data_IF_779699365897
#
_entry.id   IF_779699365897
#
_cell.length_a   1.000
_cell.length_b   1.000
_cell.length_c   1.000
_cell.angle_alpha   90.00
_cell.angle_beta   90.00
_cell.angle_gamma   90.00
#
_symmetry.space_group_name_H-M   'P 1'
#
loop_
_entity.id
_entity.type
_entity.pdbx_description
1 polymer ?
#
# COMPACT_ATOMS: atom_id res chain seq x y z
N UNK A 1 31.50 -11.05 -28.60
CA UNK A 1 31.73 -11.77 -28.26
C UNK A 1 30.06 -11.63 -27.34
N UNK A 2 28.80 -11.87 -27.48
CA UNK A 2 28.16 -12.17 -26.59
C UNK A 2 27.95 -12.30 -25.06
N UNK A 3 28.26 -11.38 -24.12
CA UNK A 3 28.29 -11.49 -22.82
C UNK A 3 26.76 -13.18 -22.25
N UNK A 4 27.25 -14.14 -22.31
CA UNK A 4 26.47 -15.18 -21.90
C UNK A 4 25.62 -14.87 -20.41
N UNK A 5 24.51 -13.98 -19.91
CA UNK A 5 23.74 -13.68 -19.13
C UNK A 5 23.82 -15.00 -18.35
N UNK A 6 24.87 -15.24 -17.13
CA UNK A 6 24.49 -16.38 -16.29
C UNK A 6 23.18 -16.37 -15.79
N UNK A 7 22.31 -16.76 -15.43
CA UNK A 7 21.20 -16.35 -15.04
C UNK A 7 21.06 -17.27 -13.22
N UNK A 8 21.24 -16.37 -12.85
CA UNK A 8 21.36 -16.03 -10.92
C UNK A 8 19.92 -16.73 -10.25
N UNK A 9 19.30 -17.54 -10.18
CA UNK A 9 17.94 -17.76 -9.81
C UNK A 9 17.82 -17.27 -8.53
N UNK A 10 16.59 -16.76 -8.36
CA UNK A 10 16.49 -15.49 -7.08
C UNK A 10 16.39 -17.19 -5.76
N UNK A 11 16.74 -16.55 -4.77
CA UNK A 11 16.90 -17.37 -3.31
C UNK A 11 15.54 -17.31 -2.88
N UNK A 12 15.25 -18.59 -2.20
CA UNK A 12 14.02 -19.13 -1.50
C UNK A 12 13.79 -17.44 -0.18
N UNK A 13 14.72 -16.72 0.19
CA UNK A 13 14.33 -15.77 1.29
C UNK A 13 13.60 -14.39 0.04
N UNK A 14 14.46 -14.08 -1.37
CA UNK A 14 13.52 -13.44 -2.10
C UNK A 14 12.52 -13.75 -2.41
N UNK A 15 12.17 -14.88 -3.16
CA UNK A 15 10.94 -15.12 -3.81
C UNK A 15 10.07 -15.10 -2.11
N UNK A 16 9.94 -15.73 -1.05
CA UNK A 16 9.14 -15.29 -0.01
C UNK A 16 8.68 -14.20 0.21
N UNK A 17 10.05 -13.06 0.76
CA UNK A 17 9.91 -11.70 0.93
C UNK A 17 9.21 -11.12 -0.34
N UNK A 18 9.58 -11.44 -1.32
CA UNK A 18 8.62 -10.50 -2.67
C UNK A 18 7.18 -11.09 -2.62
N UNK A 19 6.91 -12.49 -2.89
CA UNK A 19 5.35 -12.99 -2.72
C UNK A 19 4.93 -12.41 -1.66
N UNK A 20 4.99 -11.76 -0.41
CA UNK A 20 4.42 -11.48 1.05
C UNK A 20 4.22 -9.83 0.60
N UNK A 21 5.03 -9.20 0.08
CA UNK A 21 5.18 -7.95 -0.47
C UNK A 21 4.25 -7.58 -1.45
N UNK A 22 3.84 -8.54 -2.69
CA UNK A 22 3.74 -8.20 -3.60
C UNK A 22 4.50 -8.01 -4.71
N UNK A 23 6.01 -8.07 -4.52
CA UNK A 23 7.29 -7.50 -5.66
C UNK A 23 7.59 -8.47 -5.99
N UNK A 24 8.24 -8.51 -7.26
CA UNK A 24 9.28 -9.51 -8.44
C UNK A 24 10.30 -9.04 -8.78
N UNK A 25 10.13 -7.42 -9.32
CA UNK A 25 11.77 -6.45 -9.86
C UNK A 25 12.32 -7.29 -8.83
N UNK A 26 13.79 -7.32 -9.07
CA UNK A 26 15.05 -7.47 -8.66
C UNK A 26 15.60 -6.51 -7.71
N UNK A 27 15.32 -5.28 -8.37
CA UNK A 27 15.68 -3.95 -7.36
C UNK A 27 14.71 -3.57 -6.33
N UNK A 28 13.37 -4.04 -6.00
CA UNK A 28 12.74 -3.74 -5.03
C UNK A 28 12.51 -4.72 -3.84
N UNK A 29 13.33 -6.49 -4.49
CA UNK A 29 13.50 -7.33 -3.68
C UNK A 29 14.74 -7.00 -2.89
N UNK A 30 15.76 -6.49 -3.49
CA UNK A 30 17.52 -5.56 -3.11
C UNK A 30 17.23 -5.06 -1.70
N UNK A 31 15.98 -4.26 -1.76
CA UNK A 31 15.15 -2.88 -0.32
C UNK A 31 14.52 -4.00 0.10
N UNK A 32 13.66 -5.38 -0.19
CA UNK A 32 13.36 -5.64 1.09
C UNK A 32 14.27 -6.59 1.69
N UNK A 33 15.80 -7.39 1.14
CA UNK A 33 16.33 -7.82 1.57
C UNK A 33 16.79 -7.09 2.79
N UNK A 34 17.17 -5.80 2.46
CA UNK A 34 17.88 -4.82 3.61
C UNK A 34 16.76 -4.45 5.12
N UNK A 35 15.50 -5.49 4.94
CA UNK A 35 14.75 -5.28 6.49
C UNK A 35 15.15 -6.90 7.23
N UNK A 36 15.41 -6.75 8.58
CA UNK A 36 15.37 -7.35 9.46
C UNK A 36 14.25 -8.58 9.20
N UNK A 37 14.57 -9.55 9.37
CA UNK A 37 13.30 -10.74 9.25
C UNK A 37 12.87 -10.76 10.39
N UNK A 38 12.78 -10.28 11.54
CA UNK A 38 12.02 -9.97 12.80
C UNK A 38 11.12 -8.84 12.33
N UNK A 39 11.58 -7.77 11.36
CA UNK A 39 10.90 -6.21 10.98
C UNK A 39 9.60 -6.45 10.24
N UNK A 40 10.34 -7.64 9.10
CA UNK A 40 9.71 -8.19 8.03
C UNK A 40 7.91 -9.06 8.55
N UNK A 41 8.64 -9.33 9.44
CA UNK A 41 7.27 -9.97 10.49
C UNK A 41 5.95 -8.65 11.11
N UNK A 42 6.65 -8.53 11.50
CA UNK A 42 6.09 -6.83 12.49
C UNK A 42 4.80 -6.36 11.14
N UNK A 43 5.80 -5.88 10.06
CA UNK A 43 5.21 -5.57 8.90
C UNK A 43 4.41 -6.36 8.55
N UNK A 44 4.04 -7.48 8.13
CA UNK A 44 3.27 -8.60 7.58
C UNK A 44 2.13 -8.51 8.64
N UNK A 45 2.43 -8.45 10.01
CA UNK A 45 1.40 -8.34 11.37
C UNK A 45 0.49 -7.24 10.62
N UNK A 46 1.50 -5.70 10.50
CA UNK A 46 0.77 -4.86 10.45
C UNK A 46 -0.10 -4.68 8.83
N UNK A 47 0.39 -5.53 7.89
CA UNK A 47 -0.79 -5.63 7.02
C UNK A 47 -2.06 -6.09 6.84
N UNK A 48 -2.27 -7.46 7.49
CA UNK A 48 -3.33 -8.14 8.47
C UNK A 48 -3.63 -7.46 8.87
N UNK A 49 -3.39 -7.08 10.04
CA UNK A 49 -4.48 -6.54 10.88
C UNK A 49 -5.28 -5.73 10.58
N UNK A 50 -5.10 -5.05 9.61
CA UNK A 50 -6.04 -3.83 9.39
C UNK A 50 -6.75 -2.65 10.00
N UNK A 51 -6.45 -2.59 11.68
CA UNK A 51 -6.47 -2.88 12.75
C UNK A 51 -5.93 -1.51 13.63
N UNK A 52 -7.14 -0.36 13.27
CA UNK A 52 -7.07 0.72 14.76
C UNK A 52 -5.49 0.88 15.10
N UNK A 53 -5.91 2.05 15.81
CA UNK A 53 -4.99 2.69 16.78
C UNK A 53 -4.14 1.93 17.64
N UNK A 54 -2.84 2.25 18.31
CA UNK A 54 -2.14 1.78 18.94
C UNK A 54 -1.65 2.54 20.30
N UNK A 55 -1.66 1.82 21.34
CA UNK A 55 -1.15 2.27 22.56
C UNK A 55 -0.26 2.15 22.47
N UNK A 56 1.07 3.30 22.98
CA UNK A 56 2.70 3.35 22.97
C UNK A 56 3.26 1.86 24.28
N UNK A 57 1.98 1.32 24.66
CA UNK A 57 2.38 -0.11 25.56
C UNK A 57 2.05 -1.26 25.09
N UNK A 58 1.48 -1.46 23.70
CA UNK A 58 0.66 -2.31 22.81
C UNK A 58 1.59 -3.28 22.94
N UNK A 59 1.58 -4.63 22.55
CA UNK A 59 2.82 -5.45 21.92
C UNK A 59 2.24 -5.52 20.65
N UNK A 60 3.13 -5.69 19.60
CA UNK A 60 2.66 -5.62 18.63
C UNK A 60 1.80 -6.97 17.56
N UNK A 61 2.13 -8.11 18.44
CA UNK A 61 1.22 -9.42 17.97
C UNK A 61 0.14 -9.52 18.44
N UNK A 62 -0.39 -8.22 19.53
CA UNK A 62 -1.73 -8.99 20.22
C UNK A 62 -2.62 -8.23 19.11
N UNK A 63 -4.00 -9.11 19.42
CA UNK A 63 -5.74 -8.70 18.95
C UNK A 63 -5.83 -7.68 19.43
N UNK A 64 -6.17 -6.20 18.33
CA UNK A 64 -6.71 -5.11 18.31
C UNK A 64 -7.93 -5.14 18.45
N UNK A 65 -8.63 -4.25 19.08
CA UNK A 65 -10.33 -4.28 19.00
C UNK A 65 -10.71 -3.20 17.91
N UNK A 66 -11.24 -3.23 17.34
CA UNK A 66 -11.89 -2.25 16.01
C UNK A 66 -12.63 -1.16 16.59
N UNK A 67 -11.97 0.09 17.18
CA UNK A 67 -12.72 1.17 17.48
C UNK A 67 -12.09 2.11 16.98
N UNK A 68 -11.28 2.46 15.73
CA UNK A 68 -10.97 3.60 15.67
C UNK A 68 -10.06 3.02 13.91
N UNK A 69 -11.09 3.34 13.04
CA UNK A 69 -10.63 3.12 11.45
C UNK A 69 -11.31 4.63 10.77
N UNK A 70 -9.73 4.61 9.64
CA UNK A 70 -10.12 5.59 8.77
C UNK A 70 -10.25 7.48 9.05
N UNK A 71 -10.51 7.54 10.01
CA UNK A 71 -10.40 9.27 10.56
C UNK A 71 -9.38 10.13 10.45
N UNK A 72 -8.52 9.48 11.32
CA UNK A 72 -7.20 10.21 11.88
C UNK A 72 -5.86 10.25 10.65
N UNK A 73 -6.16 9.50 9.59
CA UNK A 73 -5.16 9.25 8.67
C UNK A 73 -4.83 11.07 7.63
N UNK A 74 -6.01 11.19 7.88
CA UNK A 74 -6.02 12.63 7.31
C UNK A 74 -5.87 14.21 8.67
N UNK A 75 -6.29 13.60 9.55
CA UNK A 75 -5.40 14.54 10.77
C UNK A 75 -4.03 14.04 11.23
N UNK A 76 -3.71 13.17 11.31
CA UNK A 76 -2.03 13.03 11.49
C UNK A 76 -1.41 13.97 10.25
N UNK A 77 -2.04 13.63 9.30
CA UNK A 77 -1.59 14.73 7.91
C UNK A 77 -1.47 16.19 7.97
N UNK A 78 -2.51 16.58 8.34
CA UNK A 78 -2.79 17.63 8.70
C UNK A 78 -2.35 18.34 9.84
N UNK A 79 -1.61 17.92 10.64
CA UNK A 79 -1.23 18.05 12.13
C UNK A 79 0.01 17.61 12.53
N UNK A 80 0.92 17.10 11.29
CA UNK A 80 2.11 16.80 11.32
C UNK A 80 2.82 17.05 12.39
N UNK A 81 3.24 18.59 11.99
CA UNK A 81 4.15 19.27 12.95
C UNK A 81 3.74 19.32 14.34
N UNK A 82 2.72 18.87 15.00
CA UNK A 82 2.00 18.81 16.63
C UNK A 82 2.74 17.58 17.29
N UNK A 83 3.72 16.42 16.48
CA UNK A 83 3.87 15.37 16.86
C UNK A 83 5.51 15.30 17.02
N UNK A 84 5.95 14.55 18.01
CA UNK A 84 7.31 14.48 18.36
C UNK A 84 8.45 13.53 16.92
N UNK A 85 7.68 12.65 16.06
CA UNK A 85 7.92 12.49 14.37
C UNK A 85 7.62 13.09 13.40
N UNK A 86 7.56 14.50 13.39
CA UNK A 86 6.77 15.43 12.32
C UNK A 86 7.37 14.80 10.79
N UNK A 87 8.66 14.80 10.90
CA UNK A 87 9.38 14.52 9.57
C UNK A 87 9.12 13.65 8.93
N UNK A 88 8.98 12.43 9.94
CA UNK A 88 8.68 11.15 9.48
C UNK A 88 6.84 10.78 8.76
N UNK A 89 6.33 11.76 9.48
CA UNK A 89 4.90 11.69 9.44
C UNK A 89 4.69 12.47 8.00
N UNK A 90 5.82 14.38 7.58
CA UNK A 90 6.06 14.54 6.80
C UNK A 90 5.96 13.86 5.66
N UNK A 91 6.95 12.87 5.43
CA UNK A 91 7.61 12.53 4.41
C UNK A 91 6.42 11.17 4.05
N UNK A 92 5.97 10.58 5.02
CA UNK A 92 4.89 9.49 4.41
C UNK A 92 3.26 10.14 4.12
N UNK A 93 3.14 11.08 5.00
CA UNK A 93 2.42 12.22 4.01
C UNK A 93 2.32 12.62 2.74
N UNK A 94 3.76 12.99 2.42
CA UNK A 94 4.02 13.50 0.78
C UNK A 94 4.08 11.72 -0.18
N UNK A 95 4.57 10.74 0.49
CA UNK A 95 4.41 9.36 -0.07
C UNK A 95 2.94 9.23 -0.60
N UNK A 96 2.20 9.30 0.52
CA UNK A 96 0.75 8.60 0.49
C UNK A 96 -0.08 9.62 -0.77
N UNK A 97 0.23 11.16 -0.62
CA UNK A 97 0.07 11.57 -1.71
C UNK A 97 0.50 11.31 -3.10
N UNK A 98 1.24 11.29 -3.08
CA UNK A 98 2.17 10.53 -4.51
C UNK A 98 1.45 9.11 -5.37
N UNK A 99 1.11 8.18 -3.97
CA UNK A 99 0.93 6.85 -4.12
C UNK A 99 -0.82 7.02 -4.37
N UNK A 100 -1.55 8.26 -4.01
CA UNK A 100 -2.88 8.13 -3.75
C UNK A 100 -3.25 8.62 -5.98
N UNK A 101 -2.28 9.69 -6.20
CA UNK A 101 -2.59 9.88 -7.54
C UNK A 101 -2.15 9.34 -9.00
N UNK A 102 -1.46 7.96 -8.24
CA UNK A 102 -0.84 6.95 -9.32
C UNK A 102 -1.88 5.59 -9.14
N UNK A 103 -2.56 5.81 -7.85
CA UNK A 103 -3.67 4.93 -7.93
C UNK A 103 -5.44 5.19 -8.72
N UNK A 104 -5.28 6.98 -8.69
CA UNK A 104 -6.45 7.58 -9.27
C UNK A 104 -6.01 7.34 -10.47
N UNK A 105 -4.80 7.24 -11.04
CA UNK A 105 -4.68 7.61 -12.40
C UNK A 105 -5.06 6.34 -12.90
N UNK A 106 -4.55 5.54 -12.42
CA UNK A 106 -4.69 3.92 -12.54
C UNK A 106 -6.18 3.52 -12.69
N UNK A 107 -7.03 3.77 -11.56
CA UNK A 107 -8.56 3.90 -11.53
C UNK A 107 -9.53 4.55 -12.52
N UNK A 108 -8.79 5.69 -13.40
CA UNK A 108 -9.11 6.74 -14.24
C UNK A 108 -8.76 5.68 -15.44
N UNK A 109 -7.99 5.15 -16.00
CA UNK A 109 -7.07 3.98 -16.68
C UNK A 109 -7.63 3.27 -16.88
N UNK A 110 -8.62 2.13 -15.62
CA UNK A 110 -9.37 0.95 -15.79
C UNK A 110 -11.15 0.46 -15.40
N UNK A 111 -11.12 2.53 -15.21
CA UNK A 111 -12.74 2.33 -14.70
C UNK A 111 -14.11 1.96 -15.83
N UNK A 112 -14.57 1.13 -15.01
CA UNK A 112 -15.46 0.18 -16.18
C UNK A 112 -16.83 0.84 -15.91
N UNK A 113 -16.94 2.06 -15.90
CA UNK A 113 -17.94 2.65 -16.06
C UNK A 113 -18.18 2.90 -17.82
N UNK A 114 -17.18 2.56 -18.38
CA UNK A 114 -17.67 2.24 -20.09
C UNK A 114 -18.32 0.76 -20.41
N UNK A 115 -17.83 -0.10 -19.25
CA UNK A 115 -18.70 -1.95 -19.24
C UNK A 115 -20.39 -1.71 -18.89
N UNK A 116 -20.87 -1.03 -18.78
CA UNK A 116 -22.10 -1.05 -17.79
C UNK A 116 -23.01 -0.50 -18.79
N UNK A 117 -22.89 0.07 -20.31
CA UNK A 117 -23.78 0.41 -21.02
C UNK A 117 -23.67 -0.23 -22.41
N UNK A 118 -22.84 -1.29 -22.58
CA UNK A 118 -22.59 -2.05 -23.87
C UNK A 118 -23.60 -3.36 -24.38
N UNK A 119 -24.21 -3.23 -25.13
CA UNK A 119 -25.43 -4.28 -25.20
C UNK A 119 -24.48 -5.85 -25.10
N UNK A 120 -24.56 -6.58 -24.23
CA UNK A 120 -23.70 -7.26 -24.05
C UNK A 120 -23.45 -8.54 -25.09
N UNK A 121 -24.44 -8.63 -25.42
CA UNK A 121 -24.85 -10.13 -26.57
C UNK A 121 -24.11 -9.52 -27.21
N UNK A 122 -23.61 -8.94 -28.10
CA UNK A 122 -22.87 -9.10 -29.59
C UNK A 122 -21.27 -8.95 -29.29
N UNK A 123 -20.73 -8.90 -27.84
CA UNK A 123 -19.72 -8.51 -27.74
C UNK A 123 -19.02 -9.75 -27.41
N UNK A 124 -19.62 -10.51 -26.68
CA UNK A 124 -19.35 -11.99 -25.35
C UNK A 124 -19.02 -12.79 -27.34
N UNK A 125 -19.38 -13.38 -28.24
CA UNK A 125 -19.50 -13.67 -29.67
C UNK A 125 -17.79 -13.35 -30.41
N UNK A 126 -17.39 -12.05 -30.01
CA UNK A 126 -16.51 -11.82 -30.91
C UNK A 126 -15.10 -12.85 -30.62
N UNK A 127 -14.54 -13.36 -31.11
CA UNK A 127 -13.23 -14.04 -30.54
C UNK A 127 -12.19 -13.64 -29.81
N UNK A 128 -11.64 -12.01 -30.59
CA UNK A 128 -10.68 -11.28 -29.75
C UNK A 128 -11.18 -11.05 -28.38
N UNK A 129 -12.32 -10.32 -28.10
CA UNK A 129 -12.84 -10.67 -26.67
C UNK A 129 -12.94 -11.58 -26.02
N UNK A 130 -13.37 -12.83 -26.54
CA UNK A 130 -13.13 -14.05 -25.59
C UNK A 130 -11.66 -14.04 -25.42
N UNK A 131 -10.53 -14.23 -26.04
CA UNK A 131 -9.45 -13.95 -25.96
C UNK A 131 -8.92 -13.25 -24.85
N UNK A 132 -9.68 -12.00 -24.70
CA UNK A 132 -9.45 -10.92 -23.61
C UNK A 132 -9.39 -11.04 -22.26
N UNK A 133 -11.26 -11.38 -22.31
CA UNK A 133 -12.06 -11.99 -21.58
C UNK A 133 -12.09 -13.22 -20.61
N UNK A 134 -11.64 -14.33 -21.58
CA UNK A 134 -11.27 -15.75 -20.93
C UNK A 134 -10.46 -15.34 -19.40
N UNK A 135 -11.00 -16.50 -18.74
CA UNK A 135 -11.29 -16.45 -17.05
C UNK A 135 -9.62 -16.54 -16.85
N UNK A 136 -9.02 -17.29 -16.94
CA UNK A 136 -7.93 -17.56 -17.05
C UNK A 136 -6.78 -16.64 -17.90
N UNK A 137 -6.32 -15.36 -17.50
CA UNK A 137 -5.47 -14.01 -17.17
C UNK A 137 -4.10 -14.61 -18.07
N UNK A 138 -3.54 -16.01 -17.39
CA UNK A 138 -2.18 -15.89 -17.53
C UNK A 138 -2.01 -16.80 -19.28
N UNK A 139 -3.15 -17.69 -19.68
CA UNK A 139 -3.25 -18.15 -20.87
C UNK A 139 -3.90 -17.23 -22.09
N UNK A 140 -3.85 -15.69 -21.91
CA UNK A 140 -4.22 -14.99 -23.30
C UNK A 140 -3.60 -15.28 -24.44
N UNK A 141 -2.48 -15.65 -24.33
CA UNK A 141 -1.08 -15.77 -25.67
C UNK A 141 -1.68 -17.63 -25.45
N UNK A 142 -2.48 -18.36 -24.78
CA UNK A 142 -2.38 -19.48 -25.58
C UNK A 142 -3.92 -19.33 -26.23
N UNK A 143 -5.03 -18.67 -25.54
CA UNK A 143 -6.16 -18.55 -25.70
C UNK A 143 -6.47 -17.88 -27.42
N UNK A 144 -5.12 -17.15 -27.84
CA UNK A 144 -5.21 -16.28 -29.16
C UNK A 144 -4.58 -17.57 -30.04
N UNK A 145 -4.06 -18.26 -29.66
CA UNK A 145 -3.77 -19.34 -30.22
C UNK A 145 -4.49 -20.80 -30.83
N UNK A 146 -5.41 -20.63 -29.79
CA UNK A 146 -6.94 -21.34 -30.02
C UNK A 146 -7.39 -21.02 -30.77
N UNK A 147 -7.68 -19.76 -31.02
CA UNK A 147 -8.81 -18.76 -31.93
C UNK A 147 -8.20 -18.69 -32.75
N UNK A 148 -6.74 -18.65 -33.09
CA UNK A 148 -5.98 -17.94 -34.14
C UNK A 148 -6.53 -17.88 -35.54
N UNK A 149 -7.38 -19.02 -36.20
CA UNK A 149 -7.33 -18.82 -37.59
C UNK A 149 -9.14 -18.13 -37.29
N UNK A 150 -9.63 -18.09 -36.42
CA UNK A 150 -11.26 -17.98 -36.12
C UNK A 150 -10.50 -16.10 -36.55
N UNK A 151 -9.67 -15.51 -35.36
CA UNK A 151 -9.10 -14.20 -35.29
C UNK A 151 -9.12 -13.51 -36.99
N UNK A 152 -7.65 -14.68 -37.21
CA UNK A 152 -6.96 -14.14 -38.53
C UNK A 152 -8.34 -13.51 -39.84
N UNK A 153 -9.08 -14.75 -39.83
CA UNK A 153 -10.32 -15.06 -40.76
C UNK A 153 -11.45 -13.31 -40.45
N UNK A 154 -11.36 -12.79 -39.62
CA UNK A 154 -12.13 -11.49 -39.52
C UNK A 154 -11.64 -10.57 -40.40
N UNK A 155 -12.87 -9.73 -40.75
CA UNK A 155 -12.37 -8.77 -41.92
C UNK A 155 -11.68 -7.74 -41.35
N UNK A 156 -10.79 -6.93 -42.51
CA UNK A 156 -9.82 -5.75 -41.76
C UNK A 156 -10.78 -4.48 -41.74
N UNK A 157 -10.59 -4.24 -40.82
CA UNK A 157 -11.16 -2.75 -40.47
C UNK A 157 -10.68 -1.69 -41.30
N UNK A 158 -11.28 -1.05 -42.34
CA UNK A 158 -11.10 0.24 -43.04
C UNK A 158 -11.25 1.45 -42.76
N UNK A 159 -10.52 2.48 -42.38
CA UNK A 159 -9.94 3.37 -41.47
C UNK A 159 -11.09 4.88 -41.99
N UNK A 160 -11.89 4.48 -42.63
CA UNK A 160 -12.51 5.28 -43.48
C UNK A 160 -14.45 5.42 -43.79
N UNK A 161 -14.87 4.07 -43.55
CA UNK A 161 -16.15 3.92 -43.21
C UNK A 161 -16.98 4.74 -42.10
N UNK A 162 -17.74 5.48 -42.85
CA UNK A 162 -18.39 6.80 -41.66
C UNK A 162 -19.44 5.97 -40.97
N UNK A 163 -19.37 5.85 -39.51
CA UNK A 163 -20.18 5.43 -38.73
C UNK A 163 -21.73 5.01 -38.52
N UNK A 164 -22.59 4.84 -39.17
CA UNK A 164 -23.80 4.38 -39.47
C UNK A 164 -24.78 3.88 -38.39
N UNK A 165 -24.39 2.65 -38.31
CA UNK A 165 -24.62 1.58 -37.69
C UNK A 165 -24.29 0.67 -36.39
N UNK A 166 -24.98 0.64 -35.17
CA UNK A 166 -24.26 0.21 -34.15
C UNK A 166 -23.45 -0.96 -34.38
N UNK A 167 -24.19 -1.83 -35.34
CA UNK A 167 -24.35 -3.50 -35.23
C UNK A 167 -23.48 -3.72 -35.85
N UNK A 168 -22.67 -2.98 -37.44
CA UNK A 168 -21.69 -3.32 -38.30
C UNK A 168 -20.47 -3.43 -37.27
N UNK A 169 -19.82 -2.23 -36.11
CA UNK A 169 -19.62 -2.14 -35.67
C UNK A 169 -18.15 -3.66 -34.99
N UNK A 170 -19.20 -4.28 -34.12
CA UNK A 170 -18.94 -5.20 -33.13
C UNK A 170 -18.54 -6.43 -34.47
N UNK A 171 -18.22 -6.96 -35.80
CA UNK A 171 -18.13 -7.61 -36.21
C UNK A 171 -16.71 -7.72 -36.98
N UNK A 172 -15.77 -6.01 -36.91
CA UNK A 172 -14.61 -6.03 -37.74
C UNK A 172 -13.42 -5.89 -37.03
N UNK A 173 -13.40 -6.24 -35.38
CA UNK A 173 -12.24 -6.17 -34.51
C UNK A 173 -11.22 -6.60 -34.60
N UNK A 174 -10.11 -7.20 -34.88
CA UNK A 174 -8.91 -7.56 -34.76
C UNK A 174 -7.87 -7.19 -33.29
N UNK A 175 -8.21 -6.04 -33.47
CA UNK A 175 -6.79 -5.62 -32.82
C UNK A 175 -7.13 -5.36 -30.92
N UNK A 176 -6.76 -6.33 -30.08
CA UNK A 176 -6.76 -6.29 -28.85
C UNK A 176 -7.18 -5.29 -27.75
N UNK A 177 -6.56 -4.26 -28.35
CA UNK A 177 -6.79 -2.98 -27.56
C UNK A 177 -8.12 -2.46 -27.58
N UNK A 178 -8.73 -2.59 -28.69
CA UNK A 178 -10.33 -2.59 -28.41
C UNK A 178 -11.17 -2.76 -27.70
N UNK A 179 -11.06 -3.90 -26.79
CA UNK A 179 -11.98 -4.48 -26.18
C UNK A 179 -11.35 -4.36 -24.58
N UNK A 180 -10.65 -3.57 -24.56
CA UNK A 180 -10.08 -2.92 -23.10
C UNK A 180 -10.75 -2.51 -22.37
N UNK A 181 -11.45 -2.22 -21.07
CA UNK A 181 -12.19 -1.73 -20.61
C UNK A 181 -12.71 -0.48 -20.37
N UNK A 182 -11.79 0.69 -20.92
CA UNK A 182 -11.35 2.07 -20.63
C UNK A 182 -11.32 3.05 -21.90
N UNK A 183 -11.74 2.70 -22.68
CA UNK A 183 -11.20 3.64 -23.91
C UNK A 183 -12.21 3.69 -24.95
N UNK A 184 -13.06 4.87 -25.60
CA UNK A 184 -14.15 4.94 -26.53
C UNK A 184 -13.42 4.15 -27.54
N UNK A 185 -14.11 3.91 -28.74
CA UNK A 185 -14.21 3.26 -30.05
C UNK A 185 -12.68 4.25 -31.34
N UNK A 186 -11.93 4.68 -30.55
CA UNK A 186 -10.84 5.15 -31.03
C UNK A 186 -9.58 4.33 -30.83
N UNK A 187 -9.11 3.85 -31.56
CA UNK A 187 -7.98 2.69 -31.16
C UNK A 187 -6.80 3.86 -31.41
N UNK A 188 -6.51 4.64 -31.90
CA UNK A 188 -5.24 6.45 -31.46
C UNK A 188 -5.44 6.80 -30.48
N UNK A 189 -6.73 6.88 -29.68
CA UNK A 189 -7.17 7.50 -28.51
C UNK A 189 -6.63 6.73 -27.57
N UNK A 190 -6.44 5.64 -28.03
CA UNK A 190 -6.12 4.29 -26.51
C UNK A 190 -4.69 4.34 -26.62
N UNK A 191 -4.12 4.18 -27.29
CA UNK A 191 -2.56 3.97 -27.10
C UNK A 191 -1.92 5.42 -26.54
N UNK A 192 -2.57 6.10 -27.05
CA UNK A 192 -1.92 7.56 -26.71
C UNK A 192 -2.61 7.76 -25.18
N UNK A 193 -3.41 7.80 -24.67
CA UNK A 193 -4.25 7.53 -23.46
C UNK A 193 -3.35 6.77 -22.38
N UNK A 194 -3.21 5.62 -22.40
CA UNK A 194 -2.35 4.53 -21.35
C UNK A 194 -0.91 5.31 -21.70
N UNK A 195 -0.42 5.60 -22.79
CA UNK A 195 0.95 6.28 -22.83
C UNK A 195 1.41 7.85 -22.10
N UNK A 196 0.26 7.99 -22.25
CA UNK A 196 -0.26 9.53 -21.34
C UNK A 196 -0.03 9.79 -20.13
N UNK A 197 -1.23 8.38 -19.23
CA UNK A 197 -0.87 8.20 -17.99
C UNK A 197 0.03 7.55 -17.79
N UNK A 198 0.82 6.85 -18.40
CA UNK A 198 2.03 6.39 -18.42
C UNK A 198 3.08 7.20 -17.92
N UNK A 199 2.91 8.10 -18.52
CA UNK A 199 4.30 9.44 -18.44
C UNK A 199 3.86 9.87 -16.59
N UNK A 200 2.63 10.10 -16.58
CA UNK A 200 2.18 11.02 -15.91
C UNK A 200 2.44 10.13 -14.37
N UNK A 201 2.29 8.73 -14.27
CA UNK A 201 2.55 7.75 -13.25
C UNK A 201 3.71 8.19 -13.16
N UNK A 202 4.82 7.70 -14.46
CA UNK A 202 5.93 7.58 -13.71
C UNK A 202 6.71 8.87 -13.42
N UNK A 203 6.33 10.02 -13.92
CA UNK A 203 6.82 11.24 -12.83
C UNK A 203 6.22 11.61 -11.77
N UNK A 204 5.29 10.97 -11.38
CA UNK A 204 4.86 10.91 -9.98
C UNK A 204 5.48 9.86 -8.96
N UNK A 205 6.21 8.79 -9.37
CA UNK A 205 6.96 7.64 -9.06
C UNK A 205 8.41 8.41 -9.11
N UNK A 206 9.05 8.56 -10.30
CA UNK A 206 10.46 9.48 -10.00
C UNK A 206 10.18 10.96 -8.98
N UNK A 207 8.98 11.51 -8.70
CA UNK A 207 8.80 12.82 -7.47
C UNK A 207 9.61 12.05 -6.37
N UNK A 208 8.52 10.76 -6.16
CA UNK A 208 8.04 10.07 -4.33
C UNK A 208 9.69 9.10 -4.38
N UNK A 209 10.14 8.53 -5.34
CA UNK A 209 12.00 8.23 -4.92
C UNK A 209 12.50 9.22 -4.81
N UNK A 210 12.47 10.41 -5.28
CA UNK A 210 13.46 11.73 -5.37
C UNK A 210 13.38 11.76 -3.63
N UNK A 211 11.67 12.02 -2.86
CA UNK A 211 11.69 12.51 -2.08
C UNK A 211 12.29 11.59 -0.80
N UNK A 212 11.49 10.58 -1.32
CA UNK A 212 12.34 9.34 -0.16
C UNK A 212 13.67 9.55 -0.36
N UNK A 213 14.72 9.21 -0.73
CA UNK A 213 16.12 9.38 -1.30
C UNK A 213 16.42 10.82 -0.49
N UNK A 214 15.76 11.72 -0.75
CA UNK A 214 16.07 13.21 0.04
C UNK A 214 16.00 13.27 1.81
N UNK A 215 14.61 12.02 1.84
CA UNK A 215 14.18 12.09 3.49
C UNK A 215 15.06 10.78 4.27
N UNK A 216 16.35 10.03 3.80
CA UNK A 216 16.67 9.08 3.95
C UNK A 216 17.46 9.31 5.23
N UNK A 217 16.66 8.75 6.35
CA UNK A 217 17.39 9.03 7.74
C UNK A 217 16.41 9.66 8.59
N UNK A 218 15.55 10.30 8.01
CA UNK A 218 14.19 11.46 8.53
C UNK A 218 13.21 9.94 8.69
N UNK A 219 13.42 9.13 8.07
CA UNK A 219 12.63 8.20 8.57
C UNK A 219 12.71 6.40 8.73
N UNK A 220 12.35 5.69 9.54
CA UNK A 220 13.63 4.80 9.89
C UNK A 220 13.54 3.72 8.81
N UNK A 221 14.23 3.25 8.70
CA UNK A 221 15.34 2.09 7.53
C UNK A 221 13.97 1.30 7.19
N UNK A 222 13.63 0.64 7.82
CA UNK A 222 12.30 -0.28 7.53
C UNK A 222 11.09 0.10 6.82
N UNK A 223 11.29 1.52 6.74
CA UNK A 223 9.79 1.99 6.26
C UNK A 223 10.21 2.98 4.97
N UNK A 224 11.72 3.39 4.87
CA UNK A 224 12.35 3.30 4.07
C UNK A 224 12.49 2.61 2.67
N UNK A 225 12.61 1.29 2.94
CA UNK A 225 13.15 -0.21 2.14
C UNK A 225 11.94 -0.48 1.74
N UNK A 226 10.72 -0.24 2.87
CA UNK A 226 9.66 -0.72 2.01
C UNK A 226 8.63 0.15 0.84
N UNK A 227 9.08 1.34 1.41
CA UNK A 227 8.38 2.74 0.34
C UNK A 227 8.99 2.33 -0.94
N UNK A 228 10.20 2.39 -0.55
CA UNK A 228 11.31 2.30 -1.74
C UNK A 228 11.15 0.87 -2.61
N UNK A 229 10.87 -0.03 -2.30
CA UNK A 229 10.86 -1.33 -3.18
C UNK A 229 9.14 -1.36 -3.88
N UNK A 230 7.90 -0.73 -3.17
CA UNK A 230 6.90 -0.43 -3.85
C UNK A 230 7.36 0.68 -5.19
N UNK A 231 7.82 1.64 -4.50
CA UNK A 231 7.95 2.97 -6.36
C UNK A 231 8.71 2.18 -7.18
N UNK A 232 9.61 1.05 -6.92
CA UNK A 232 10.57 0.30 -8.33
C UNK A 232 9.46 -0.32 -8.41
N UNK A 233 9.12 -1.31 -7.70
CA UNK A 233 8.10 -2.35 -8.32
C UNK A 233 7.16 -1.53 -9.67
N UNK A 234 6.68 -0.11 -8.96
CA UNK A 234 5.47 0.32 -10.02
C UNK A 234 6.20 0.61 -10.83
N UNK A 235 7.15 1.38 -10.78
CA UNK A 235 8.48 1.96 -11.95
C UNK A 235 8.65 0.87 -13.05
N UNK A 236 9.32 -0.15 -12.52
CA UNK A 236 9.07 -1.30 -13.08
C UNK A 236 8.14 -1.42 -14.19
N UNK A 237 6.72 -2.05 -13.81
CA UNK A 237 5.65 -1.90 -14.45
C UNK A 237 5.28 -1.48 -15.37
N UNK A 238 5.85 -0.17 -14.90
CA UNK A 238 5.45 1.13 -16.05
C UNK A 238 6.06 1.38 -17.11
N UNK A 239 7.46 1.11 -17.01
CA UNK A 239 8.53 0.64 -17.44
C UNK A 239 8.20 -0.20 -18.92
N UNK A 240 8.00 -1.68 -18.36
CA UNK A 240 7.38 -2.40 -19.08
C UNK A 240 6.06 -1.75 -19.97
N UNK A 241 5.01 -1.46 -19.42
CA UNK A 241 4.04 -1.11 -20.07
C UNK A 241 4.42 -0.11 -21.18
N UNK A 242 4.76 1.23 -20.58
CA UNK A 242 5.63 2.18 -21.99
C UNK A 242 6.15 1.64 -23.04
N UNK A 243 7.66 0.45 -22.69
CA UNK A 243 8.01 -0.26 -23.68
C UNK A 243 7.55 -1.11 -24.70
N UNK A 244 6.03 -1.65 -24.20
CA UNK A 244 5.20 -2.23 -24.95
C UNK A 244 4.26 -1.66 -25.75
N UNK A 245 3.97 -0.56 -25.11
CA UNK A 245 3.49 0.67 -25.84
C UNK A 245 4.00 0.86 -27.17
N UNK A 246 5.45 1.73 -26.99
CA UNK A 246 6.31 1.87 -27.80
C UNK A 246 6.79 1.07 -28.85
N UNK A 247 6.63 -0.10 -28.69
CA UNK A 247 6.98 -1.48 -30.16
C UNK A 247 5.93 -1.24 -30.65
N UNK A 248 4.68 -1.30 -30.17
CA UNK A 248 3.35 -1.06 -30.93
C UNK A 248 3.25 0.13 -31.75
N UNK A 249 3.55 1.16 -31.81
CA UNK A 249 3.68 2.38 -32.53
C UNK A 249 4.85 2.53 -33.46
N UNK A 250 5.64 1.67 -33.10
CA UNK A 250 7.04 1.94 -34.42
C UNK A 250 6.66 0.77 -35.55
N UNK A 251 5.17 0.06 -35.24
CA UNK A 251 5.06 -0.91 -36.26
C UNK A 251 4.17 -0.78 -37.69
N UNK A 252 4.18 1.11 -37.86
CA UNK A 252 3.57 0.67 -39.22
C UNK A 252 3.27 -0.29 -40.63
N UNK A 253 4.33 -0.92 -40.61
CA UNK A 253 4.33 -1.78 -41.39
C UNK A 253 4.65 -3.40 -41.32
N UNK A 254 3.66 -3.68 -40.37
CA UNK A 254 3.67 -5.07 -39.75
C UNK A 254 2.58 -5.87 -40.13
N UNK A 255 2.94 -7.68 -40.32
CA UNK A 255 2.14 -8.33 -40.63
C UNK A 255 0.68 -8.36 -39.55
N UNK A 256 -0.40 -8.27 -39.82
CA UNK A 256 -1.33 -8.48 -38.97
C UNK A 256 -1.77 -9.18 -37.47
N UNK A 257 -0.91 -10.73 -37.72
CA UNK A 257 -0.89 -11.40 -36.63
C UNK A 257 -0.01 -11.00 -35.68
N UNK A 258 1.26 -10.43 -35.69
CA UNK A 258 2.56 -9.51 -35.12
C UNK A 258 2.20 -8.11 -34.50
N UNK A 259 1.34 -7.51 -35.61
CA UNK A 259 0.08 -6.02 -34.85
C UNK A 259 -0.56 -6.75 -33.41
N UNK A 260 -1.11 -8.06 -33.54
CA UNK A 260 -2.31 -8.75 -32.61
C UNK A 260 -1.12 -8.79 -31.63
N UNK A 261 -0.25 -9.52 -31.57
CA UNK A 261 1.09 -10.27 -30.25
C UNK A 261 0.91 -8.74 -29.82
N UNK A 262 1.76 -7.80 -30.48
CA UNK A 262 2.03 -6.03 -29.55
C UNK A 262 1.23 -6.15 -29.14
N UNK A 263 -0.03 -5.81 -29.61
CA UNK A 263 -1.22 -5.50 -28.80
C UNK A 263 -2.00 -6.06 -27.43
N UNK A 264 -1.70 -7.48 -27.39
CA UNK A 264 -1.82 -8.65 -26.74
C UNK A 264 -0.48 -8.35 -25.59
N UNK A 265 -0.22 -7.67 -25.75
CA UNK A 265 1.42 -7.58 -25.01
C UNK A 265 1.16 -6.42 -24.06
N UNK A 266 1.09 -5.87 -24.64
CA UNK A 266 0.55 -4.12 -24.07
C UNK A 266 -1.24 -4.35 -23.36
N UNK A 267 -1.74 -5.55 -23.38
CA UNK A 267 -3.10 -5.94 -22.62
C UNK A 267 -2.43 -6.49 -21.07
N UNK A 268 -1.49 -7.45 -21.20
CA UNK A 268 -0.90 -8.66 -20.38
C UNK A 268 -0.33 -7.54 -19.32
N UNK A 269 0.84 -6.38 -19.88
CA UNK A 269 1.47 -5.52 -19.16
C UNK A 269 0.59 -4.85 -18.43
N UNK A 270 -0.47 -4.12 -19.05
CA UNK A 270 -1.27 -3.06 -18.46
C UNK A 270 -2.04 -4.19 -17.43
N UNK A 271 -2.61 -4.99 -17.33
CA UNK A 271 -3.23 -5.94 -16.41
C UNK A 271 -2.23 -6.40 -15.27
N UNK A 272 -1.04 -6.85 -15.73
CA UNK A 272 -0.11 -7.09 -14.91
C UNK A 272 0.47 -5.56 -13.62
N UNK A 273 0.07 -4.64 -14.56
CA UNK A 273 0.83 -3.19 -13.52
C UNK A 273 -1.09 -3.38 -12.71
N UNK A 274 -1.79 -3.27 -13.52
CA UNK A 274 -3.48 -3.33 -12.23
C UNK A 274 -3.43 -4.20 -11.32
N UNK A 275 -2.72 -5.00 -11.32
CA UNK A 275 -2.93 -6.21 -10.21
C UNK A 275 -1.85 -6.16 -9.39
N UNK A 276 -0.35 -5.43 -9.88
CA UNK A 276 0.53 -4.95 -8.96
C UNK A 276 -0.23 -3.97 -8.42
N UNK A 277 -0.51 -2.75 -8.86
CA UNK A 277 -1.13 -1.90 -8.43
C UNK A 277 -2.24 -2.12 -7.16
N UNK A 278 -3.12 -2.78 -7.30
CA UNK A 278 -4.28 -3.63 -6.38
C UNK A 278 -3.67 -4.61 -5.01
N UNK A 279 -2.38 -5.34 -5.63
CA UNK A 279 -1.70 -5.81 -4.48
C UNK A 279 -1.08 -4.78 -3.58
N UNK A 280 -0.17 -4.19 -3.97
CA UNK A 280 0.85 -2.90 -3.41
C UNK A 280 -0.38 -2.18 -2.50
N UNK A 281 -1.69 -1.09 -3.33
CA UNK A 281 -2.90 -0.96 -2.23
C UNK A 281 -3.40 -1.96 -1.03
N UNK A 282 -3.11 -3.31 -1.46
CA UNK A 282 -3.45 -4.46 -0.49
C UNK A 282 -2.76 -4.92 1.11
N UNK A 283 -1.48 -4.12 0.67
CA UNK A 283 -0.31 -4.81 1.03
C UNK A 283 0.77 -3.38 1.67
N UNK A 284 1.09 -3.07 0.94
CA UNK A 284 2.59 -2.04 1.39
C UNK A 284 1.35 -0.37 1.29
N UNK A 285 0.68 -0.46 0.99
CA UNK A 285 0.06 1.28 1.08
C UNK A 285 -1.10 1.20 2.67
N UNK A 286 -1.42 0.07 3.42
CA UNK A 286 -1.79 0.11 4.41
C UNK A 286 -0.35 0.50 5.37
N UNK A 287 0.56 0.11 5.35
CA UNK A 287 1.71 0.11 6.43
C UNK A 287 2.21 1.13 6.10
N UNK A 288 2.10 2.47 5.23
CA UNK A 288 2.50 3.98 5.41
C UNK A 288 1.95 4.74 6.00
N UNK A 289 0.60 4.29 6.43
CA UNK A 289 -0.31 5.27 7.02
C UNK A 289 0.23 5.86 8.24
N UNK A 290 0.27 7.20 8.04
CA UNK A 290 0.76 7.83 9.41
C UNK A 290 -0.16 7.49 10.62
N UNK A 291 -1.08 7.20 10.21
CA UNK A 291 -1.70 6.23 11.88
C UNK A 291 -1.19 5.68 12.18
N UNK A 292 -0.33 4.56 12.11
CA UNK A 292 0.15 3.28 12.41
C UNK A 292 1.63 3.77 12.77
N UNK A 293 2.14 5.57 12.85
CA UNK A 293 2.93 5.41 13.82
C UNK A 293 2.69 6.84 14.99
N UNK A 294 1.56 6.88 14.92
CA UNK A 294 1.10 7.96 16.06
C UNK A 294 0.54 7.04 16.66
N UNK A 295 1.19 6.61 18.85
CA UNK A 295 -0.24 6.32 19.29
C UNK A 295 -1.13 7.31 19.92
N UNK A 296 -2.05 6.86 20.16
CA UNK A 296 -3.16 7.11 21.05
C UNK A 296 -2.68 8.65 21.72
N UNK A 297 -1.85 8.08 22.58
CA UNK A 297 -1.59 9.47 23.39
C UNK A 297 -1.05 10.45 23.06
N UNK A 298 0.22 9.92 21.95
CA UNK A 298 0.40 11.32 21.23
C UNK A 298 -0.79 12.13 20.20
N UNK A 299 -1.93 11.64 19.75
CA UNK A 299 -3.19 11.98 19.63
C UNK A 299 -3.75 12.96 20.16
N UNK A 300 -4.14 12.25 21.80
CA UNK A 300 -4.69 13.06 22.91
C UNK A 300 -3.94 14.80 22.78
N UNK A 301 -2.42 14.07 23.16
CA UNK A 301 -1.72 15.94 23.11
C UNK A 301 -2.04 16.86 22.21
N UNK A 302 -2.05 16.43 20.95
CA UNK A 302 -2.12 17.23 19.78
C UNK A 302 -3.58 17.30 19.48
N UNK A 303 -4.69 17.11 20.24
CA UNK A 303 -5.96 17.37 20.27
C UNK A 303 -6.09 18.18 21.50
N UNK A 304 -5.66 17.99 22.72
CA UNK A 304 -5.39 18.95 23.81
C UNK A 304 -4.79 20.42 23.53
N UNK A 305 -3.65 20.35 22.61
CA UNK A 305 -2.84 21.36 22.38
C UNK A 305 -4.05 22.59 21.01
N UNK A 306 -4.49 21.83 20.05
CA UNK A 306 -5.22 22.66 19.51
C UNK A 306 -6.62 23.28 19.96
N UNK A 307 -7.19 22.39 21.39
CA UNK A 307 -8.49 23.04 22.15
C UNK A 307 -7.79 24.43 23.20
N UNK A 308 -6.65 24.51 23.51
CA UNK A 308 -5.89 24.85 23.89
C UNK A 308 -5.69 26.37 23.04
N UNK A 309 -5.09 26.36 21.57
CA UNK A 309 -4.98 27.53 20.54
C UNK A 309 -6.16 28.37 20.80
N UNK A 310 -7.38 27.20 20.27
CA UNK A 310 -8.60 27.92 20.39
C UNK A 310 -9.47 29.39 21.42
N UNK A 311 -8.51 28.69 22.89
CA UNK A 311 -9.09 29.24 24.45
C UNK A 311 -7.70 30.86 24.36
N UNK A 312 -6.81 30.94 23.97
CA UNK A 312 -5.55 32.29 23.83
C UNK A 312 -5.89 33.15 23.03
N UNK A 313 -6.70 33.18 21.63
CA UNK A 313 -6.83 34.44 21.35
C UNK A 313 -7.97 35.36 21.46
N UNK A 314 -7.89 36.07 22.18
CA UNK A 314 -8.56 37.82 22.94
C UNK A 314 -8.58 38.27 21.87
N UNK A 315 -7.86 38.35 20.65
CA UNK A 315 -8.04 39.50 19.72
C UNK A 315 -8.71 38.75 18.22
N UNK A 316 -10.04 39.25 17.79
CA UNK A 316 -10.16 39.33 16.76
C UNK A 316 -10.56 37.93 15.60
N UNK A 317 -10.80 36.91 16.31
CA UNK A 317 -11.94 35.60 15.50
C UNK A 317 -12.93 35.97 15.85
N UNK A 318 -14.39 35.66 14.76
CA UNK A 318 -15.56 35.83 15.19
C UNK A 318 -16.51 34.85 15.96
N UNK A 319 -17.30 35.35 16.92
CA UNK A 319 -18.28 34.72 17.91
C UNK A 319 -17.67 33.81 18.79
N UNK A 320 -17.95 33.73 20.03
CA UNK A 320 -18.17 32.58 20.76
C UNK A 320 -18.43 31.83 20.32
N UNK A 321 -19.83 31.23 19.68
CA UNK A 321 -20.19 29.88 18.95
C UNK A 321 -19.86 29.41 18.37
N UNK A 322 -18.86 29.70 17.28
CA UNK A 322 -17.85 28.98 16.64
C UNK A 322 -16.65 28.43 17.24
N UNK A 323 -16.01 29.05 17.98
CA UNK A 323 -15.19 28.65 19.07
C UNK A 323 -15.70 27.42 19.80
N UNK A 324 -16.92 27.19 20.12
CA UNK A 324 -17.92 26.31 20.65
C UNK A 324 -18.01 24.85 19.69
N UNK A 325 -18.18 25.50 19.09
CA UNK A 325 -18.27 24.36 17.49
C UNK A 325 -17.08 23.56 17.21
N UNK A 326 -16.06 24.33 16.82
CA UNK A 326 -14.90 23.44 16.73
C UNK A 326 -14.48 22.71 18.10
N UNK A 327 -14.71 23.00 19.20
CA UNK A 327 -14.08 22.26 20.67
C UNK A 327 -14.77 20.98 20.64
N UNK A 328 -16.34 21.13 20.17
CA UNK A 328 -16.98 20.32 20.53
C UNK A 328 -16.49 18.63 19.98
N UNK A 329 -16.07 18.60 18.76
CA UNK A 329 -15.26 17.58 18.55
C UNK A 329 -14.39 16.71 19.04
N UNK A 330 -13.29 17.97 19.08
CA UNK A 330 -11.97 17.45 19.57
C UNK A 330 -12.27 16.98 21.29
N UNK A 331 -13.08 17.72 21.92
CA UNK A 331 -13.54 17.12 23.28
C UNK A 331 -14.12 15.51 23.28
N UNK A 332 -15.24 15.11 22.17
CA UNK A 332 -16.25 14.20 22.16
C UNK A 332 -14.74 13.10 21.89
N UNK A 333 -13.63 13.43 21.01
CA UNK A 333 -12.78 12.28 20.33
C UNK A 333 -11.90 12.44 21.62
N UNK A 334 -11.42 13.22 22.46
CA UNK A 334 -10.27 13.05 23.57
C UNK A 334 -11.16 12.20 24.43
N UNK A 335 -12.11 12.24 24.66
CA UNK A 335 -13.33 11.26 25.98
C UNK A 335 -13.41 9.95 25.64
N UNK A 336 -13.34 9.81 23.84
CA UNK A 336 -13.45 8.36 23.35
C UNK A 336 -12.00 7.81 23.66
N UNK A 337 -10.98 8.49 23.57
CA UNK A 337 -9.79 7.84 23.14
C UNK A 337 -9.38 7.68 25.19
N UNK A 338 -9.22 8.70 26.23
CA UNK A 338 -9.13 8.45 27.17
C UNK A 338 -10.35 7.04 27.73
N UNK A 339 -11.43 6.82 27.45
CA UNK A 339 -12.29 5.46 27.32
C UNK A 339 -11.67 4.19 27.33
N UNK A 340 -11.05 4.24 25.95
CA UNK A 340 -10.72 3.16 25.40
C UNK A 340 -8.97 3.15 25.53
N UNK A 341 -8.27 3.76 26.36
CA UNK A 341 -6.94 3.80 26.58
C UNK A 341 -7.29 3.42 27.96
N UNK A 342 -8.33 3.88 29.33
CA UNK A 342 -8.39 3.28 29.91
C UNK A 342 -8.97 1.97 30.44
N UNK A 343 -10.02 1.28 29.66
CA UNK A 343 -10.28 0.15 29.49
C UNK A 343 -8.43 -0.69 28.94
N UNK A 344 -8.13 0.08 27.85
CA UNK A 344 -7.00 -0.93 27.54
C UNK A 344 -5.36 -1.23 28.00
N UNK A 345 -5.62 -0.36 28.81
CA UNK A 345 -3.65 -0.25 29.91
C UNK A 345 -4.47 -1.49 31.17
N UNK A 346 -5.87 -1.26 31.56
CA UNK A 346 -6.23 -2.32 32.56
C UNK A 346 -5.75 -3.80 31.81
N UNK A 347 -6.19 -4.03 30.76
CA UNK A 347 -5.94 -5.59 30.26
C UNK A 347 -4.46 -5.59 30.06
N UNK A 348 -3.49 -4.48 29.38
CA UNK A 348 -2.16 -4.54 29.12
C UNK A 348 -1.59 -5.18 30.84
N UNK A 349 -1.78 -4.21 31.94
CA UNK A 349 -1.46 -3.91 32.85
C UNK A 349 -1.44 -5.88 33.58
N UNK A 350 -2.30 -6.02 33.70
CA UNK A 350 -2.46 -7.39 33.95
C UNK A 350 -1.80 -8.60 33.26
N UNK A 351 -1.46 -7.96 32.42
CA UNK A 351 -0.90 -9.12 31.58
C UNK A 351 0.50 -9.40 31.11
N UNK A 352 1.47 -7.74 31.77
CA UNK A 352 2.28 -7.47 31.94
C UNK A 352 2.73 -7.50 33.45
N UNK A 353 2.10 -7.47 34.43
CA UNK A 353 2.26 -8.16 35.79
C UNK A 353 1.69 -9.59 36.10
N UNK A 354 1.21 -10.63 34.84
CA UNK A 354 1.36 -12.17 34.92
C UNK A 354 2.62 -12.52 34.24
N UNK A 355 3.01 -11.94 33.14
CA UNK A 355 4.71 -12.09 32.49
C UNK A 355 5.78 -11.61 33.53
N UNK A 356 5.58 -10.49 34.63
CA UNK A 356 6.74 -10.55 35.20
C UNK A 356 6.80 -11.40 35.97
N UNK A 357 5.43 -11.90 36.81
CA UNK A 357 5.67 -13.40 37.47
C UNK A 357 6.60 -14.60 37.22
N UNK A 358 5.99 -15.27 35.88
CA UNK A 358 6.64 -15.73 35.12
C UNK A 358 8.21 -15.52 35.03
N UNK A 359 8.78 -14.69 34.40
CA UNK A 359 10.25 -14.09 34.80
C UNK A 359 10.79 -14.56 35.70
N UNK A 360 10.20 -13.92 36.66
CA UNK A 360 10.58 -13.77 37.75
C UNK A 360 10.97 -15.04 38.82
N UNK A 361 9.77 -16.42 38.66
CA UNK A 361 9.43 -17.44 38.44
C UNK A 361 10.84 -18.60 37.57
N UNK A 362 11.32 -17.84 36.74
CA UNK A 362 12.68 -18.34 35.61
C UNK A 362 14.10 -18.33 36.69
N UNK A 363 13.92 -17.10 37.46
CA UNK A 363 15.42 -17.14 38.18
C UNK A 363 15.15 -17.61 39.22
N UNK A 364 14.50 -17.82 40.15
CA UNK A 364 14.09 -18.41 41.50
C UNK A 364 14.56 -19.68 41.10
N UNK A 365 14.02 -20.67 39.76
CA UNK A 365 14.15 -21.65 39.69
C UNK A 365 15.42 -21.85 38.94
N UNK A 366 16.27 -21.23 38.12
CA UNK A 366 17.68 -21.73 37.66
C UNK A 366 18.57 -21.11 39.04
N UNK A 367 18.58 -20.14 40.00
CA UNK A 367 18.85 -20.28 41.27
C UNK A 367 19.68 -21.22 42.12
N UNK A 368 18.12 -22.33 41.68
CA UNK A 368 17.83 -23.97 42.36
C UNK A 368 18.33 -25.21 42.00
N UNK A 369 18.97 -24.50 40.54
CA UNK A 369 19.61 -25.98 39.82
C UNK A 369 21.42 -25.82 39.81
N UNK A 370 21.84 -26.50 41.06
CA UNK A 370 23.10 -26.28 41.29
C UNK A 370 23.96 -26.85 39.79
N UNK A 371 24.34 -26.39 38.39
CA UNK A 371 24.98 -26.80 38.16
C UNK A 371 26.26 -25.22 37.45
N UNK A 372 26.94 -25.03 37.27
CA UNK A 372 28.13 -25.71 36.19
C UNK A 372 27.96 -24.45 34.94
N UNK A 373 27.00 -23.61 34.71
CA UNK A 373 27.40 -22.94 33.77
C UNK A 373 27.19 -21.49 33.54
N UNK A 374 28.11 -20.91 32.68
CA UNK A 374 29.16 -19.81 32.72
C UNK A 374 27.82 -18.47 32.53
N UNK A 375 26.83 -19.22 31.43
CA UNK A 375 25.37 -18.32 31.23
C UNK A 375 24.62 -17.82 31.88
N UNK A 376 24.48 -18.33 33.17
CA UNK A 376 23.61 -18.14 33.76
C UNK A 376 23.57 -16.82 34.19
N UNK A 377 24.76 -16.04 34.89
CA UNK A 377 24.70 -14.49 35.06
C UNK A 377 24.01 -13.95 34.14
N UNK A 378 24.40 -13.87 33.18
CA UNK A 378 23.88 -13.32 31.45
C UNK A 378 22.49 -13.17 31.14
N UNK A 379 21.59 -14.31 31.74
CA UNK A 379 20.44 -14.24 31.75
C UNK A 379 19.48 -13.68 32.99
N UNK A 380 20.21 -14.33 33.95
CA UNK A 380 19.43 -13.59 35.34
C UNK A 380 19.40 -12.02 34.66
N UNK A 381 20.64 -11.54 34.32
CA UNK A 381 20.64 -10.01 34.18
C UNK A 381 19.69 -9.53 33.01
N UNK A 382 19.81 -9.96 32.25
CA UNK A 382 18.87 -10.18 30.89
C UNK A 382 17.38 -10.26 31.33
N UNK A 383 16.52 -10.78 31.96
CA UNK A 383 15.49 -11.30 32.75
C UNK A 383 15.42 -10.21 34.18
N UNK A 384 16.03 -9.67 34.50
CA UNK A 384 16.08 -8.16 35.69
C UNK A 384 15.65 -7.35 35.15
N UNK A 385 16.60 -6.91 34.03
CA UNK A 385 16.42 -6.14 32.92
C UNK A 385 15.12 -6.16 31.92
N UNK A 386 14.39 -6.93 31.86
CA UNK A 386 13.27 -7.36 31.35
C UNK A 386 12.26 -6.97 32.27
N UNK A 387 12.09 -7.12 33.14
CA UNK A 387 11.06 -7.11 34.71
C UNK A 387 11.30 -5.55 34.64
N UNK A 388 12.05 -4.87 35.24
CA UNK A 388 12.50 -3.59 35.05
C UNK A 388 11.59 -2.86 34.45
N UNK A 389 11.86 -3.09 33.06
CA UNK A 389 11.12 -2.32 31.89
C UNK A 389 9.66 -2.36 31.77
N UNK A 390 9.24 -3.44 32.47
CA UNK A 390 7.81 -3.93 32.55
C UNK A 390 7.21 -3.19 33.44
N UNK A 391 7.82 -2.81 34.90
CA UNK A 391 7.36 -2.30 35.95
C UNK A 391 6.95 -0.99 35.68
N UNK A 392 8.05 -0.15 35.24
CA UNK A 392 8.78 1.05 34.77
C UNK A 392 7.49 1.47 33.76
N UNK A 393 7.05 0.48 32.86
CA UNK A 393 5.65 0.82 32.05
C UNK A 393 4.29 0.89 32.72
N UNK A 394 4.32 0.12 33.58
CA UNK A 394 2.91 -0.18 34.35
C UNK A 394 2.51 0.83 35.05
N UNK A 395 3.99 1.40 35.74
CA UNK A 395 3.93 2.84 36.88
C UNK A 395 2.79 4.00 35.50
N UNK A 396 4.06 3.91 34.17
CA UNK A 396 3.52 5.26 33.55
C UNK A 396 1.98 4.67 33.05
N UNK A 397 1.60 3.71 32.78
CA UNK A 397 0.23 3.18 32.39
C UNK A 397 -0.73 4.27 33.71
N UNK A 398 -0.20 3.19 34.98
CA UNK A 398 -1.10 3.92 36.26
C UNK A 398 -1.30 5.14 36.42
N UNK A 399 0.20 5.72 36.14
CA UNK A 399 0.18 7.69 36.71
C UNK A 399 -1.42 8.02 35.23
N UNK A 400 -1.31 7.56 34.15
CA UNK A 400 -2.38 7.81 33.78
C UNK A 400 -3.68 7.44 33.41
N UNK A 401 -4.08 6.64 34.06
CA UNK A 401 -4.92 6.22 34.69
C UNK A 401 -6.09 7.28 35.70
N UNK A 402 -4.95 7.54 36.97
CA UNK A 402 -5.35 8.45 37.97
C UNK A 402 -5.30 10.08 37.47
N UNK A 403 -5.26 10.48 36.56
CA UNK A 403 -5.28 11.68 35.74
C UNK A 403 -6.72 12.11 36.01
N UNK A 404 -7.08 13.09 36.67
CA UNK A 404 -8.92 13.74 36.54
C UNK A 404 -9.04 13.83 34.81
N UNK A 405 -10.14 13.73 34.95
CA UNK A 405 -11.19 13.94 33.76
C UNK A 405 -10.85 15.62 33.09
N UNK A 406 -10.45 15.96 31.99
CA UNK A 406 -9.97 17.51 31.42
C UNK A 406 -11.33 18.00 30.86
#
# INVERSE_FOLDING_TARGET
MEKVSCYNPSRLAELSVGSIFGVNCKESIGHLMQILPKEAILLTVLVSSNKGHYTRYDDILEDRGDLFCGSYNKFCYENYTLFKNSEELRVLGLLRIGIEKIISETNSLLSSDLQKNVDYCYVGENPMYQVINAKNTKDIIKSYYDKRNEILSLPEFTRFSSWTSNKEINSYYHDPLCFFPAIKCNYNYNINSIYTSMKYVNFEVDFSISTLKRSHGQIRDQLYHLSMALLLQIKNSVSLLMASVLDREESVITIKEELIMKSLNVVICLRNYADNISLLKGTIFPIIQACNFTCLEDLLEVFERKISCFSGSKDKIPGKKFAKEIKLPYQAEISRINCFLKMRYQAIIARKRIRISRLKKIVRNNDNSSAENQSIPVLVEHVNRSVKMLEDEIEAMEALLNKPPV
#
